data_IF_351571142770
#
_entry.id   IF_351571142770
#
_cell.length_a   1.000
_cell.length_b   1.000
_cell.length_c   1.000
_cell.angle_alpha   90.00
_cell.angle_beta   90.00
_cell.angle_gamma   90.00
#
_symmetry.space_group_name_H-M   'P 1'
#
loop_
_entity.id
_entity.type
_entity.pdbx_description
1 polymer ?
#
# COMPACT_ATOMS: atom_id res chain seq x y z
N UNK A 1 -9.73 19.13 -3.72
CA UNK A 1 -9.70 19.02 -2.12
C UNK A 1 -10.26 20.13 -1.51
N UNK A 2 -11.50 20.13 -0.35
CA UNK A 2 -12.24 20.42 -0.10
C UNK A 2 -11.54 21.79 0.39
N UNK A 3 -11.89 23.32 0.76
CA UNK A 3 -11.31 24.44 1.40
C UNK A 3 -10.89 24.35 2.61
N UNK A 4 -11.35 23.01 3.34
CA UNK A 4 -11.24 22.62 4.98
C UNK A 4 -9.98 22.30 5.20
N UNK A 5 -8.95 21.91 4.33
CA UNK A 5 -7.43 21.45 4.21
C UNK A 5 -6.76 23.45 4.10
N UNK A 6 -7.74 24.44 3.72
CA UNK A 6 -6.74 25.62 3.32
C UNK A 6 -6.18 26.28 4.97
N UNK A 7 -6.62 25.90 5.97
CA UNK A 7 -6.51 26.50 7.47
C UNK A 7 -6.10 25.75 8.07
N UNK A 8 -4.96 25.87 8.78
CA UNK A 8 -4.32 24.99 9.94
C UNK A 8 -4.36 25.27 10.82
N UNK A 9 -5.09 24.22 11.96
CA UNK A 9 -5.86 25.01 13.02
C UNK A 9 -4.24 25.02 14.42
N UNK A 10 -3.24 24.56 13.63
CA UNK A 10 -1.85 25.15 14.89
C UNK A 10 -1.00 25.68 13.42
N UNK A 11 -0.62 27.14 14.15
CA UNK A 11 0.59 27.79 13.63
C UNK A 11 1.80 27.06 14.32
N UNK A 12 2.44 26.83 13.24
CA UNK A 12 3.92 26.99 13.61
C UNK A 12 4.70 28.24 13.51
N UNK A 13 5.91 28.29 13.86
CA UNK A 13 6.76 29.41 13.56
C UNK A 13 7.38 28.97 12.14
N UNK A 14 7.16 28.25 11.50
CA UNK A 14 8.15 28.05 10.14
C UNK A 14 7.05 28.48 9.25
N UNK A 15 5.62 28.38 9.57
CA UNK A 15 4.50 28.74 8.79
C UNK A 15 3.83 30.04 8.65
N UNK A 16 5.14 31.30 9.08
CA UNK A 16 5.22 32.55 8.99
C UNK A 16 5.51 32.92 7.93
N UNK A 17 5.09 34.18 7.20
CA UNK A 17 5.62 34.52 6.11
C UNK A 17 7.48 34.85 6.00
N UNK A 18 7.60 35.44 7.43
CA UNK A 18 8.78 36.01 7.88
C UNK A 18 9.27 35.22 8.91
N UNK A 19 9.69 34.00 9.14
CA UNK A 19 9.54 33.42 10.36
C UNK A 19 10.83 33.86 11.32
N UNK A 20 11.91 34.63 10.88
CA UNK A 20 13.28 34.46 11.28
C UNK A 20 12.93 36.59 11.44
N UNK A 21 11.90 37.33 11.50
CA UNK A 21 11.93 38.48 11.75
C UNK A 21 10.95 38.88 13.33
N UNK A 22 10.84 37.62 13.63
CA UNK A 22 10.72 37.03 15.02
C UNK A 22 9.17 38.22 15.61
N UNK A 23 8.12 38.79 14.55
CA UNK A 23 6.91 39.70 14.74
C UNK A 23 6.20 39.19 15.99
N UNK A 24 5.61 39.55 16.54
CA UNK A 24 4.19 39.42 17.32
C UNK A 24 3.12 39.23 16.56
N UNK A 25 3.12 39.86 15.40
CA UNK A 25 2.02 39.49 14.76
C UNK A 25 2.07 38.19 13.70
N UNK A 26 1.44 37.24 13.58
CA UNK A 26 1.81 36.17 12.64
C UNK A 26 0.78 36.65 11.60
N UNK A 27 1.50 36.32 10.19
CA UNK A 27 1.47 36.49 9.13
C UNK A 27 1.24 34.73 8.44
N UNK A 28 0.27 34.53 7.70
CA UNK A 28 0.91 32.76 7.11
C UNK A 28 1.69 33.25 6.10
N UNK A 29 2.60 32.38 5.53
CA UNK A 29 3.17 32.33 4.27
C UNK A 29 1.74 31.89 3.29
N UNK A 30 2.38 32.89 1.80
CA UNK A 30 1.48 32.21 0.47
C UNK A 30 1.47 31.06 -0.15
N UNK A 31 2.70 30.45 0.42
CA UNK A 31 3.18 29.22 -0.44
C UNK A 31 2.43 27.53 0.40
N UNK A 32 3.01 26.63 -0.06
CA UNK A 32 3.00 25.25 0.79
C UNK A 32 3.41 25.92 2.34
N UNK A 33 4.53 26.66 2.19
CA UNK A 33 4.82 27.05 3.86
C UNK A 33 4.13 26.75 4.65
N UNK A 34 2.96 27.50 4.61
CA UNK A 34 1.55 27.89 5.56
C UNK A 34 2.32 26.80 6.39
N UNK A 35 2.13 25.06 6.08
CA UNK A 35 1.66 23.97 6.34
C UNK A 35 2.89 23.66 6.73
N UNK A 36 4.01 24.46 7.37
CA UNK A 36 5.07 23.49 8.03
C UNK A 36 5.27 24.43 9.98
N UNK A 37 4.78 23.61 10.66
CA UNK A 37 4.94 23.57 12.22
C UNK A 37 5.89 23.97 12.83
N UNK A 38 7.33 23.37 11.91
CA UNK A 38 8.55 23.77 12.42
C UNK A 38 9.41 23.31 12.10
N UNK A 39 10.61 22.95 12.51
CA UNK A 39 11.91 22.54 11.67
C UNK A 39 11.85 21.42 11.14
N UNK A 40 12.24 21.90 9.93
CA UNK A 40 12.06 20.16 8.74
C UNK A 40 12.99 18.84 10.14
N UNK A 41 12.89 17.25 9.96
CA UNK A 41 13.45 16.29 10.03
C UNK A 41 14.15 16.08 8.94
N UNK A 42 15.14 16.84 9.15
CA UNK A 42 16.58 16.86 8.46
C UNK A 42 17.09 15.45 8.01
N UNK A 43 17.01 14.29 8.99
CA UNK A 43 17.53 12.83 8.78
C UNK A 43 16.73 12.34 7.45
N UNK A 44 15.07 12.31 8.00
CA UNK A 44 13.98 11.55 7.19
C UNK A 44 13.99 11.84 6.15
N UNK A 45 14.25 13.54 5.62
CA UNK A 45 14.13 14.34 4.56
C UNK A 45 15.82 13.97 3.09
N UNK A 46 16.79 13.59 4.20
CA UNK A 46 18.11 13.00 3.43
C UNK A 46 18.18 11.78 3.33
N UNK A 47 17.07 10.53 4.05
CA UNK A 47 17.10 9.58 3.33
C UNK A 47 16.06 9.39 2.46
N UNK A 48 14.82 10.18 2.00
CA UNK A 48 14.07 10.53 1.34
C UNK A 48 14.53 10.77 -0.07
N UNK A 49 15.45 11.85 0.14
CA UNK A 49 16.45 12.17 -1.31
C UNK A 49 16.78 10.76 -2.18
N UNK A 50 17.57 10.15 -1.32
CA UNK A 50 18.05 9.07 -2.40
C UNK A 50 16.75 8.19 -2.75
N UNK A 51 15.54 7.98 -2.10
CA UNK A 51 14.78 6.86 -2.36
C UNK A 51 13.86 7.74 -3.57
N UNK A 52 13.86 9.10 -3.56
CA UNK A 52 13.20 9.93 -4.81
C UNK A 52 14.33 9.74 -5.50
N UNK A 53 15.68 9.70 -5.61
CA UNK A 53 16.50 9.86 -6.95
C UNK A 53 16.42 8.40 -7.62
N UNK A 54 16.22 7.07 -6.80
CA UNK A 54 16.02 6.60 -7.75
C UNK A 54 14.69 6.17 -8.17
N UNK A 55 13.18 6.71 -7.77
CA UNK A 55 12.07 7.12 -8.30
C UNK A 55 12.23 8.22 -9.61
N UNK A 56 12.95 8.71 -9.45
CA UNK A 56 13.51 9.91 -10.48
C UNK A 56 14.00 9.60 -11.84
N UNK A 57 14.70 7.99 -11.40
CA UNK A 57 15.69 7.46 -12.39
C UNK A 57 14.48 6.53 -13.00
N UNK A 58 13.58 5.79 -12.50
CA UNK A 58 12.31 4.98 -13.03
C UNK A 58 11.70 5.35 -13.80
N UNK A 59 11.55 7.08 -13.44
CA UNK A 59 10.32 7.72 -14.44
C UNK A 59 9.00 7.09 -13.99
N UNK A 60 7.82 7.85 -13.61
CA UNK A 60 6.50 7.86 -13.44
C UNK A 60 5.75 6.71 -14.67
N UNK A 61 6.05 7.32 -15.25
CA UNK A 61 6.19 6.29 -16.71
C UNK A 61 5.94 4.99 -17.05
N UNK A 62 7.01 4.59 -17.04
CA UNK A 62 7.89 3.24 -16.71
C UNK A 62 7.34 2.66 -15.54
N UNK A 63 7.71 3.34 -14.37
CA UNK A 63 6.58 2.55 -13.06
C UNK A 63 5.06 2.20 -13.22
N UNK A 64 4.09 3.35 -14.09
CA UNK A 64 2.86 2.88 -14.35
C UNK A 64 2.84 1.87 -15.00
N UNK A 65 3.58 1.44 -16.68
CA UNK A 65 3.70 0.61 -17.45
C UNK A 65 4.16 -1.07 -16.78
N UNK A 66 4.80 -0.72 -15.70
CA UNK A 66 5.15 -1.99 -15.22
C UNK A 66 3.75 -2.46 -14.08
N UNK A 67 3.64 -1.54 -13.31
CA UNK A 67 2.21 -1.75 -12.24
C UNK A 67 1.34 -2.45 -13.35
N UNK A 68 1.38 -2.01 -14.49
CA UNK A 68 -0.17 -2.44 -15.08
C UNK A 68 -0.03 -3.38 -15.51
N UNK A 69 1.44 -4.06 -15.70
CA UNK A 69 1.56 -5.12 -16.50
C UNK A 69 1.66 -6.32 -14.93
N UNK A 70 1.97 -6.24 -14.46
CA UNK A 70 1.63 -6.78 -12.87
C UNK A 70 0.61 -7.45 -12.40
N UNK A 71 -0.51 -5.99 -12.29
CA UNK A 71 -1.83 -6.33 -12.55
C UNK A 71 -2.49 -7.20 -13.73
N UNK A 72 -2.41 -6.85 -14.68
CA UNK A 72 -2.61 -8.11 -16.11
C UNK A 72 -2.16 -9.24 -15.58
N UNK A 73 -1.04 -9.54 -15.62
CA UNK A 73 -1.07 -10.62 -15.11
C UNK A 73 -1.74 -11.54 -13.99
N UNK A 74 -1.68 -10.44 -12.52
CA UNK A 74 -2.59 -11.21 -12.17
C UNK A 74 -3.84 -11.97 -11.87
N UNK A 75 -4.38 -10.75 -13.09
CA UNK A 75 -6.34 -10.99 -12.81
C UNK A 75 -6.51 -11.53 -14.28
N UNK A 76 -5.05 -12.51 -15.19
CA UNK A 76 -5.47 -13.30 -15.63
C UNK A 76 -5.65 -15.01 -15.10
N UNK A 77 -4.42 -14.47 -13.95
CA UNK A 77 -4.63 -16.02 -12.35
C UNK A 77 -5.57 -15.71 -12.26
N UNK A 78 -6.26 -14.60 -11.55
CA UNK A 78 -7.35 -14.75 -11.04
C UNK A 78 -8.42 -15.01 -12.02
N UNK A 79 -9.15 -14.56 -13.07
CA UNK A 79 -10.10 -15.05 -13.52
C UNK A 79 -10.11 -16.73 -13.59
N UNK A 80 -8.81 -17.30 -14.29
CA UNK A 80 -8.54 -18.71 -14.22
C UNK A 80 -9.00 -19.50 -13.26
N UNK A 81 -8.57 -18.90 -11.97
CA UNK A 81 -8.12 -19.82 -10.62
C UNK A 81 -8.64 -18.87 -9.40
N UNK A 82 -8.33 -17.71 -9.04
CA UNK A 82 -8.52 -17.77 -7.68
C UNK A 82 -9.94 -17.31 -7.74
N UNK A 83 -10.90 -16.68 -8.71
CA UNK A 83 -12.42 -17.03 -8.81
C UNK A 83 -13.54 -17.53 -8.54
N UNK A 84 -12.65 -18.94 -8.84
CA UNK A 84 -13.21 -20.07 -8.33
C UNK A 84 -13.09 -20.47 -7.22
N UNK A 85 -12.23 -20.15 -6.47
CA UNK A 85 -12.43 -20.37 -5.04
C UNK A 85 -12.70 -19.08 -3.96
N UNK A 86 -13.88 -18.63 -4.84
CA UNK A 86 -14.60 -17.66 -4.03
C UNK A 86 -13.50 -16.37 -3.54
N UNK A 87 -12.70 -15.97 -4.20
CA UNK A 87 -12.27 -14.54 -4.31
C UNK A 87 -12.49 -13.90 -5.53
N UNK A 88 -13.13 -12.50 -4.75
CA UNK A 88 -13.68 -11.20 -5.52
C UNK A 88 -12.08 -10.47 -5.81
N UNK A 89 -12.49 -9.83 -6.84
CA UNK A 89 -11.33 -9.05 -7.27
C UNK A 89 -12.19 -7.37 -6.71
N UNK A 90 -11.93 -6.51 -6.18
CA UNK A 90 -12.12 -5.49 -5.70
C UNK A 90 -11.82 -4.59 -6.30
N UNK A 91 -10.39 -4.55 -7.13
CA UNK A 91 -9.53 -3.41 -7.37
C UNK A 91 -10.56 -3.42 -8.94
N UNK A 92 -10.49 -2.09 -9.41
CA UNK A 92 -11.47 -1.81 -10.97
C UNK A 92 -10.39 -1.74 -11.78
N UNK A 93 -10.96 -2.90 -12.87
CA UNK A 93 -10.27 -3.26 -13.99
C UNK A 93 -9.57 -2.14 -15.21
N UNK A 94 -10.70 -0.79 -14.70
CA UNK A 94 -9.97 0.56 -15.77
C UNK A 94 -8.65 0.85 -15.07
N UNK A 95 -7.93 0.93 -15.67
CA UNK A 95 -6.32 1.10 -15.57
C UNK A 95 -6.17 2.70 -14.68
N UNK A 96 -7.26 3.64 -15.15
CA UNK A 96 -7.27 4.97 -15.49
C UNK A 96 -7.75 5.09 -13.95
N UNK A 97 -8.47 4.16 -12.76
CA UNK A 97 -9.04 4.59 -11.64
C UNK A 97 -8.12 3.31 -10.62
N UNK A 98 -7.21 2.73 -11.39
CA UNK A 98 -6.31 1.91 -9.80
C UNK A 98 -4.73 2.59 -10.02
N UNK A 99 -4.59 2.64 -8.85
CA UNK A 99 -2.98 2.62 -7.97
C UNK A 99 -2.00 1.00 -8.47
N UNK A 100 -1.00 1.04 -7.62
CA UNK A 100 0.21 -0.10 -7.50
C UNK A 100 -0.35 -1.11 -6.64
N UNK A 101 -1.45 -1.68 -6.28
CA UNK A 101 -2.01 -2.27 -5.70
C UNK A 101 -3.64 -3.14 -5.89
N UNK A 102 -3.68 -4.48 -5.23
CA UNK A 102 -4.71 -5.12 -5.77
C UNK A 102 -5.80 -5.50 -4.68
N UNK A 103 -6.40 -5.16 -4.70
CA UNK A 103 -7.53 -6.10 -3.43
C UNK A 103 -8.47 -6.42 -3.86
N UNK A 104 -8.54 -8.12 -3.15
CA UNK A 104 -9.50 -9.06 -3.41
C UNK A 104 -10.29 -9.40 -1.86
N UNK A 105 -11.12 -9.59 -1.75
CA UNK A 105 -12.30 -10.06 -0.85
C UNK A 105 -12.41 -11.49 -0.42
N UNK A 106 -12.49 -12.36 0.16
CA UNK A 106 -12.72 -13.92 0.36
C UNK A 106 -13.53 -13.92 2.31
N UNK A 107 -14.17 -14.57 1.69
CA UNK A 107 -15.20 -14.84 3.86
C UNK A 107 -13.70 -15.02 4.73
N UNK A 108 -13.26 -16.14 4.48
CA UNK A 108 -11.95 -16.42 5.22
C UNK A 108 -10.78 -15.55 4.92
N UNK A 109 -10.71 -14.12 4.60
CA UNK A 109 -9.69 -13.64 4.56
C UNK A 109 -8.57 -13.31 5.59
N UNK A 110 -8.91 -13.07 6.45
CA UNK A 110 -8.46 -12.68 7.44
C UNK A 110 -7.74 -14.04 8.04
N UNK A 111 -8.22 -15.32 8.20
CA UNK A 111 -7.17 -16.99 8.80
C UNK A 111 -6.20 -16.96 7.08
N UNK A 112 -6.67 -16.48 5.87
CA UNK A 112 -5.91 -16.65 4.76
C UNK A 112 -4.89 -15.56 4.76
N UNK A 113 -5.02 -14.53 5.31
CA UNK A 113 -3.69 -13.53 5.76
C UNK A 113 -2.66 -13.68 6.51
N UNK A 114 -3.29 -14.35 7.74
CA UNK A 114 -2.76 -15.04 8.78
C UNK A 114 -1.79 -16.37 8.44
N UNK A 115 -2.44 -17.08 7.49
CA UNK A 115 -1.43 -18.09 6.80
C UNK A 115 -0.23 -17.70 5.71
N UNK A 116 -0.66 -16.57 4.66
CA UNK A 116 0.50 -16.04 3.87
C UNK A 116 1.77 -15.58 4.65
N UNK A 117 1.47 -15.05 6.39
CA UNK A 117 2.55 -14.08 6.64
C UNK A 117 3.24 -15.09 7.73
N UNK A 118 2.59 -16.39 7.87
CA UNK A 118 3.10 -17.11 9.01
C UNK A 118 2.33 -18.65 8.64
N UNK A 119 2.99 -19.63 7.62
CA UNK A 119 2.82 -20.82 6.99
C UNK A 119 3.03 -21.77 7.98
N UNK A 120 2.27 -23.11 8.01
CA UNK A 120 2.17 -23.90 8.83
C UNK A 120 3.39 -24.62 8.45
N UNK A 121 3.43 -25.08 7.26
CA UNK A 121 5.07 -25.38 7.00
C UNK A 121 6.08 -24.52 6.91
N UNK A 122 6.86 -24.94 7.22
CA UNK A 122 8.09 -23.64 7.63
C UNK A 122 9.25 -23.59 6.02
N UNK A 123 8.66 -24.37 5.52
CA UNK A 123 9.13 -24.69 3.75
C UNK A 123 8.96 -23.89 2.91
N UNK A 124 7.58 -23.29 3.41
CA UNK A 124 6.56 -22.51 2.53
C UNK A 124 6.97 -20.75 2.47
N UNK A 125 6.75 -20.21 1.89
CA UNK A 125 7.52 -18.57 1.43
C UNK A 125 6.38 -17.69 2.53
N UNK A 126 6.94 -16.64 3.18
CA UNK A 126 6.43 -15.73 3.98
C UNK A 126 5.48 -14.70 3.31
N UNK A 127 4.86 -14.12 3.31
CA UNK A 127 4.08 -13.20 2.36
C UNK A 127 3.61 -12.61 3.06
N UNK A 128 3.90 -11.05 3.37
CA UNK A 128 3.71 -10.06 4.16
C UNK A 128 2.36 -9.17 2.90
N UNK A 129 0.57 -9.69 3.69
CA UNK A 129 0.13 -8.69 2.70
C UNK A 129 -0.83 -7.72 4.22
N UNK A 130 -1.57 -6.44 3.67
CA UNK A 130 -2.46 -5.74 4.36
C UNK A 130 -3.85 -6.18 4.23
N UNK A 131 -4.03 -6.82 5.39
CA UNK A 131 -5.56 -7.46 5.75
C UNK A 131 -6.50 -6.13 5.99
N UNK A 132 -7.48 -5.62 5.50
CA UNK A 132 -8.28 -4.32 5.52
C UNK A 132 -9.92 -5.12 6.24
N UNK A 133 -10.36 -4.86 7.33
CA UNK A 133 -11.75 -4.86 7.87
C UNK A 133 -12.83 -4.87 6.61
N UNK A 134 -13.65 -6.11 6.88
CA UNK A 134 -14.87 -6.61 6.00
C UNK A 134 -13.97 -7.67 5.04
N UNK A 135 -13.32 -8.52 5.26
CA UNK A 135 -12.58 -9.34 4.50
C UNK A 135 -11.96 -9.00 3.31
N UNK A 136 -11.04 -7.73 3.30
CA UNK A 136 -10.18 -7.45 1.91
C UNK A 136 -8.47 -7.57 2.43
N UNK A 137 -7.81 -8.45 1.60
CA UNK A 137 -6.47 -8.64 1.41
C UNK A 137 -6.16 -7.70 0.42
N UNK A 138 -5.62 -7.15 0.62
CA UNK A 138 -4.16 -5.97 -0.20
C UNK A 138 -3.16 -6.47 -0.56
N UNK A 139 -2.57 -6.68 -2.17
CA UNK A 139 -1.24 -6.90 -2.66
C UNK A 139 -0.60 -5.75 -2.90
N UNK A 140 0.13 -5.38 -2.15
CA UNK A 140 1.11 -4.12 -2.92
C UNK A 140 2.17 -4.59 -4.67
N UNK A 141 2.07 -4.18 -5.53
CA UNK A 141 2.55 -4.26 -6.55
C UNK A 141 3.27 -3.12 -6.89
N UNK A 142 4.68 -3.32 -6.07
CA UNK A 142 5.50 -1.91 -5.97
C UNK A 142 6.87 -2.03 -7.03
N UNK A 143 6.46 -1.28 -8.30
CA UNK A 143 6.54 -1.62 -9.37
C UNK A 143 8.52 -1.32 -9.58
N UNK A 144 9.01 -1.08 -8.60
CA UNK A 144 10.44 -0.80 -8.51
C UNK A 144 11.25 -2.28 -7.96
N UNK A 145 10.54 -3.09 -7.22
CA UNK A 145 11.45 -4.09 -7.02
C UNK A 145 9.75 -5.71 -7.16
N UNK A 146 8.85 -5.62 -7.14
CA UNK A 146 7.72 -6.69 -7.23
C UNK A 146 8.18 -7.46 -8.94
N UNK A 147 8.09 -8.35 -8.90
CA UNK A 147 8.49 -9.29 -10.24
C UNK A 147 6.98 -10.02 -10.63
N UNK A 148 7.23 -10.52 -11.61
CA UNK A 148 6.10 -11.36 -12.33
C UNK A 148 6.31 -12.49 -11.61
N UNK A 149 7.01 -13.24 -10.98
CA UNK A 149 7.74 -14.33 -10.18
C UNK A 149 7.26 -14.35 -8.65
N UNK A 150 6.98 -12.88 -7.99
CA UNK A 150 6.40 -12.70 -6.96
C UNK A 150 5.16 -12.77 -7.23
N UNK A 151 4.07 -12.22 -8.05
CA UNK A 151 2.86 -12.22 -8.91
C UNK A 151 2.63 -13.76 -8.77
N UNK A 152 3.60 -14.53 -9.06
CA UNK A 152 2.57 -15.89 -9.75
C UNK A 152 2.89 -16.72 -8.15
N UNK A 153 4.31 -16.69 -7.34
CA UNK A 153 4.09 -17.06 -5.87
C UNK A 153 3.21 -16.39 -4.92
N UNK A 154 2.63 -15.30 -5.31
CA UNK A 154 1.35 -15.44 -4.16
C UNK A 154 0.15 -15.70 -4.76
N UNK A 155 -0.13 -15.62 -5.78
CA UNK A 155 -1.19 -16.52 -6.30
C UNK A 155 -1.25 -17.97 -5.85
N UNK A 156 -0.24 -18.78 -6.23
CA UNK A 156 0.20 -20.01 -5.99
C UNK A 156 -0.29 -20.39 -4.51
N UNK A 157 0.53 -19.79 -3.82
CA UNK A 157 0.34 -19.46 -2.20
C UNK A 157 -1.34 -19.54 -2.00
N UNK A 158 -1.89 -18.47 -2.27
CA UNK A 158 -3.75 -18.38 -1.75
C UNK A 158 -4.29 -19.43 -2.53
N UNK A 159 -4.02 -19.63 -3.77
CA UNK A 159 -4.91 -20.80 -4.02
C UNK A 159 -4.10 -22.21 -3.10
N UNK A 160 -3.42 -22.61 -2.91
CA UNK A 160 -2.82 -23.73 -2.05
C UNK A 160 -3.69 -23.58 -0.76
N UNK A 161 -4.00 -22.47 0.14
CA UNK A 161 -4.00 -22.03 1.51
C UNK A 161 -5.61 -22.53 1.47
N UNK A 162 -6.68 -22.23 0.26
CA UNK A 162 -7.89 -22.30 0.47
C UNK A 162 -8.13 -23.59 -0.11
N UNK A 163 -7.11 -24.17 -1.40
CA UNK A 163 -7.48 -25.62 -1.59
C UNK A 163 -7.46 -26.42 -0.82
N UNK A 164 -6.20 -26.99 -0.22
CA UNK A 164 -5.71 -27.68 1.21
C UNK A 164 -6.36 -27.02 2.67
N UNK A 165 -7.60 -25.93 2.66
CA UNK A 165 -8.10 -25.60 3.65
C UNK A 165 -7.25 -25.07 4.82
N UNK A 166 -5.64 -24.75 4.71
CA UNK A 166 -5.05 -24.59 5.67
C UNK A 166 -5.04 -23.57 6.54
N UNK A 167 -6.04 -22.63 6.16
CA UNK A 167 -6.98 -21.63 7.27
C UNK A 167 -7.53 -22.05 8.25
N UNK A 168 -7.66 -23.50 8.08
CA UNK A 168 -9.09 -24.29 9.25
C UNK A 168 -8.06 -24.82 10.36
N UNK A 169 -6.52 -24.83 10.31
CA UNK A 169 -5.98 -25.39 11.01
C UNK A 169 -5.05 -24.59 12.17
N UNK A 170 -5.03 -23.41 12.12
CA UNK A 170 -4.78 -22.81 12.99
C UNK A 170 -5.64 -21.54 13.92
N UNK A 171 -5.68 -22.06 14.86
CA UNK A 171 -6.50 -21.06 15.92
C UNK A 171 -6.02 -19.31 15.38
N UNK A 172 -6.56 -18.20 14.24
CA UNK A 172 -6.65 -16.80 14.29
C UNK A 172 -7.69 -16.79 14.68
N UNK A 173 -7.84 -16.22 15.84
CA UNK A 173 -8.62 -15.39 16.69
C UNK A 173 -7.97 -13.65 16.14
N UNK A 174 -9.08 -13.56 16.03
CA UNK A 174 -9.12 -12.42 15.70
C UNK A 174 -8.73 -10.86 16.99
N UNK A 175 -7.46 -10.82 17.26
CA UNK A 175 -7.24 -10.34 18.54
C UNK A 175 -6.63 -8.96 18.48
N UNK A 176 -7.43 -8.06 17.75
CA UNK A 176 -7.10 -6.27 17.41
C UNK A 176 -6.51 -6.24 15.68
N UNK A 177 -6.67 -5.02 15.57
CA UNK A 177 -5.96 -4.61 14.60
C UNK A 177 -4.72 -4.51 14.84
N UNK A 178 -3.76 -5.02 14.45
CA UNK A 178 -2.36 -4.70 14.11
C UNK A 178 -2.07 -3.57 12.89
#
# INVERSE_FOLDING_TARGET
>A
ASDVYKRQPIRGWFSHDRPFEYSDEYNESNSIEKFSNGTPHILSLSTLKTSLDITIEATTEELNIKSTKLFDYFESIYTNELKKLNFELLTPMDKSKRGSHIAISHEEAWRISKCLVNPIDNNELSIIVDFRPKNIIRIALTPLYTSFEDIYSISRRLINIVYEEEYKHKDYSMKGVT
#
